data_IF_920104360527
#
_entry.id   IF_920104360527
#
_cell.length_a   1.000
_cell.length_b   1.000
_cell.length_c   1.000
_cell.angle_alpha   90.00
_cell.angle_beta   90.00
_cell.angle_gamma   90.00
#
_symmetry.space_group_name_H-M   'P 1'
#
loop_
_entity.id
_entity.type
_entity.pdbx_description
1 polymer ?
#
# COMPACT_ATOMS: atom_id res chain seq x y z
N UNK A 1 -11.52 -4.03 -14.75
CA UNK A 1 -11.92 -4.62 -15.08
C UNK A 1 -11.59 -6.22 -14.85
N UNK A 2 -10.46 -6.16 -14.63
CA UNK A 2 -9.89 -7.22 -13.99
C UNK A 2 -10.83 -8.06 -13.17
N UNK A 3 -11.97 -8.05 -12.15
CA UNK A 3 -12.56 -8.40 -11.29
C UNK A 3 -13.53 -9.62 -11.45
N UNK A 4 -14.33 -9.10 -12.46
CA UNK A 4 -15.21 -9.84 -13.50
C UNK A 4 -14.67 -11.05 -13.90
N UNK A 5 -13.15 -10.92 -14.58
CA UNK A 5 -12.65 -11.79 -15.17
C UNK A 5 -12.35 -13.11 -14.23
N UNK A 6 -11.81 -12.86 -12.97
CA UNK A 6 -11.26 -13.53 -12.13
C UNK A 6 -12.24 -14.30 -11.89
N UNK A 7 -13.68 -13.62 -10.75
CA UNK A 7 -14.65 -14.42 -10.28
C UNK A 7 -15.30 -15.29 -11.65
N UNK A 8 -15.18 -14.88 -12.87
CA UNK A 8 -15.79 -16.10 -13.37
C UNK A 8 -14.71 -17.03 -13.78
N UNK A 9 -13.58 -16.79 -13.79
CA UNK A 9 -12.31 -17.77 -13.51
C UNK A 9 -12.48 -18.71 -12.57
N UNK A 10 -12.95 -18.54 -11.09
CA UNK A 10 -12.80 -18.84 -9.95
C UNK A 10 -14.00 -19.91 -10.37
N UNK A 11 -15.53 -19.71 -10.66
CA UNK A 11 -16.61 -19.87 -11.03
C UNK A 11 -16.23 -21.51 -12.37
N UNK A 12 -15.97 -21.17 -12.83
CA UNK A 12 -15.62 -22.13 -14.29
C UNK A 12 -14.46 -23.37 -13.62
N UNK A 13 -13.78 -22.67 -12.63
CA UNK A 13 -12.66 -23.61 -11.95
C UNK A 13 -13.46 -24.67 -10.76
N UNK A 14 -14.16 -24.22 -10.09
CA UNK A 14 -14.89 -25.16 -9.17
C UNK A 14 -15.61 -25.68 -9.96
N UNK A 15 -16.17 -26.02 -11.26
CA UNK A 15 -16.88 -26.59 -11.99
C UNK A 15 -16.20 -27.80 -12.25
N UNK A 16 -14.95 -27.85 -12.78
CA UNK A 16 -14.54 -29.18 -13.07
C UNK A 16 -12.95 -29.19 -12.11
N UNK A 17 -12.61 -28.81 -10.48
CA UNK A 17 -11.72 -28.57 -10.27
C UNK A 17 -12.59 -27.76 -8.35
N UNK A 18 -12.91 -28.62 -8.04
CA UNK A 18 -13.84 -28.11 -6.65
C UNK A 18 -12.59 -27.15 -5.73
N UNK A 19 -11.70 -27.80 -5.79
CA UNK A 19 -10.81 -27.64 -4.66
C UNK A 19 -9.73 -26.53 -4.80
N UNK A 20 -9.49 -26.43 -6.33
CA UNK A 20 -8.29 -25.77 -7.15
C UNK A 20 -9.60 -24.37 -7.28
N UNK A 21 -10.84 -24.32 -6.96
CA UNK A 21 -11.80 -23.18 -7.65
C UNK A 21 -12.02 -22.58 -5.58
N UNK A 22 -12.00 -23.68 -4.92
CA UNK A 22 -12.06 -22.79 -3.45
C UNK A 22 -10.59 -22.04 -3.18
N UNK A 23 -9.84 -22.53 -3.95
CA UNK A 23 -8.16 -21.82 -3.26
C UNK A 23 -8.60 -20.25 -3.98
N UNK A 24 -8.78 -20.69 -5.33
CA UNK A 24 -9.12 -19.31 -6.31
C UNK A 24 -10.03 -18.46 -5.23
N UNK A 25 -11.09 -18.66 -4.76
CA UNK A 25 -12.22 -17.92 -4.15
C UNK A 25 -11.13 -17.20 -2.89
N UNK A 26 -10.51 -17.94 -2.51
CA UNK A 26 -9.97 -17.61 -1.24
C UNK A 26 -9.27 -16.13 -1.32
N UNK A 27 -8.19 -16.63 -2.79
CA UNK A 27 -7.50 -15.66 -3.04
C UNK A 27 -7.93 -14.31 -3.44
N UNK A 28 -8.94 -14.48 -4.45
CA UNK A 28 -10.18 -13.29 -4.47
C UNK A 28 -10.51 -12.74 -3.73
N UNK A 29 -11.10 -13.50 -2.58
CA UNK A 29 -11.43 -12.83 -1.16
C UNK A 29 -10.57 -12.17 -0.51
N UNK A 30 -10.02 -12.30 -0.21
CA UNK A 30 -7.77 -11.52 0.42
C UNK A 30 -7.62 -10.48 -0.52
N UNK A 31 -7.77 -10.61 -1.69
CA UNK A 31 -7.94 -9.45 -3.07
C UNK A 31 -8.59 -8.60 -2.84
N UNK A 32 -9.14 -8.49 -2.56
CA UNK A 32 -10.70 -7.53 -2.80
C UNK A 32 -10.75 -7.14 -1.82
N UNK A 33 -10.50 -7.50 -0.43
CA UNK A 33 -10.84 -6.95 1.15
C UNK A 33 -10.11 -5.60 1.14
N UNK A 34 -10.39 -5.10 2.02
CA UNK A 34 -10.30 -3.72 2.75
C UNK A 34 -8.65 -3.15 2.20
N UNK A 35 -8.29 -1.99 1.70
CA UNK A 35 -6.51 -1.69 1.61
C UNK A 35 -6.44 -1.26 3.16
N UNK A 36 -5.13 -2.42 4.08
CA UNK A 36 -5.05 -1.85 5.58
C UNK A 36 -3.94 -0.70 5.52
N UNK A 37 -4.30 0.47 5.52
CA UNK A 37 -3.74 1.34 5.98
C UNK A 37 -2.61 1.97 7.66
N UNK A 38 -1.82 1.79 7.87
CA UNK A 38 -0.99 1.82 9.01
C UNK A 38 -0.60 3.21 9.22
N UNK A 39 -0.77 3.77 10.43
CA UNK A 39 -0.45 5.35 10.63
C UNK A 39 1.02 5.04 11.91
N UNK A 40 2.02 4.85 11.67
CA UNK A 40 2.74 4.67 12.46
C UNK A 40 3.42 5.42 13.29
N UNK A 41 4.60 5.51 13.77
CA UNK A 41 5.28 6.81 14.72
C UNK A 41 5.48 6.73 16.12
N UNK A 42 6.37 6.77 16.95
CA UNK A 42 6.24 7.61 18.24
C UNK A 42 5.69 7.88 19.38
N UNK A 43 6.03 7.94 20.15
CA UNK A 43 4.63 8.69 21.15
C UNK A 43 5.28 10.20 20.93
N UNK A 44 3.95 10.93 21.09
CA UNK A 44 4.65 12.69 20.71
C UNK A 44 4.88 13.04 19.53
N UNK A 45 5.19 12.16 18.09
CA UNK A 45 5.26 12.85 16.97
C UNK A 45 3.64 13.37 16.23
N UNK A 46 2.35 13.27 16.56
CA UNK A 46 1.49 13.91 16.60
C UNK A 46 0.14 12.90 15.61
N UNK A 47 1.03 11.62 15.80
CA UNK A 47 0.27 9.87 15.10
C UNK A 47 -1.01 9.89 15.11
N UNK A 48 -1.85 10.15 16.18
CA UNK A 48 -2.93 9.93 16.54
C UNK A 48 -3.95 11.31 15.55
N UNK A 49 -3.31 12.20 15.49
CA UNK A 49 -3.82 13.13 14.97
C UNK A 49 -3.75 13.12 13.26
N UNK A 50 -2.68 12.66 12.79
CA UNK A 50 -2.33 11.87 11.57
C UNK A 50 -3.47 11.02 11.25
N UNK A 51 -3.46 9.72 12.08
CA UNK A 51 -4.28 8.52 11.83
C UNK A 51 -5.61 9.05 12.05
N UNK A 52 -6.27 9.73 12.78
CA UNK A 52 -7.75 10.48 12.55
C UNK A 52 -7.76 11.45 11.14
N UNK A 53 -7.22 12.21 10.66
CA UNK A 53 -6.86 13.21 9.40
C UNK A 53 -6.95 12.25 8.18
N UNK A 54 -6.25 10.79 8.30
CA UNK A 54 -5.93 9.95 7.25
C UNK A 54 -7.39 9.28 7.07
N UNK A 55 -8.05 9.08 8.16
CA UNK A 55 -9.14 8.47 8.22
C UNK A 55 -10.62 9.11 7.65
N UNK A 56 -10.34 10.75 7.88
CA UNK A 56 -11.41 11.64 7.36
C UNK A 56 -10.81 11.58 5.46
N UNK A 57 -9.62 11.68 5.36
CA UNK A 57 -9.75 11.90 4.16
C UNK A 57 -9.49 10.73 3.07
N UNK A 58 -9.53 9.47 3.63
CA UNK A 58 -10.16 8.18 2.96
C UNK A 58 -11.90 7.96 3.18
N UNK A 59 -12.56 8.42 4.02
CA UNK A 59 -13.74 8.29 4.55
C UNK A 59 -14.57 9.42 3.29
N UNK A 60 -13.78 10.35 3.10
CA UNK A 60 -13.92 11.56 1.58
C UNK A 60 -14.05 11.63 0.96
N UNK A 61 -14.28 9.91 0.18
CA UNK A 61 -13.70 9.41 -0.73
C UNK A 61 -12.42 10.13 -1.71
N UNK A 62 -11.25 9.37 -1.74
CA UNK A 62 -10.40 9.38 -3.04
C UNK A 62 -10.58 8.92 -3.55
N UNK A 63 -11.38 9.69 -5.02
CA UNK A 63 -11.39 9.77 -5.93
C UNK A 63 -9.90 8.50 -6.73
N UNK A 64 -9.80 7.73 -6.70
CA UNK A 64 -8.45 6.86 -6.94
C UNK A 64 -8.62 6.06 -8.08
N UNK A 65 -7.95 6.24 -9.12
CA UNK A 65 -8.17 6.07 -10.81
C UNK A 65 -8.22 4.52 -10.05
N UNK A 66 -9.54 3.89 -10.81
CA UNK A 66 -9.88 2.52 -10.31
C UNK A 66 -10.88 2.07 -9.45
N UNK A 67 -11.25 3.56 -8.46
CA UNK A 67 -13.40 3.61 -8.18
C UNK A 67 -12.72 3.34 -6.76
N UNK A 68 -13.75 3.20 -6.21
CA UNK A 68 -13.98 3.66 -4.30
C UNK A 68 -12.73 2.62 -3.70
N UNK A 69 -11.64 3.49 -2.71
CA UNK A 69 -11.12 2.16 -1.92
C UNK A 69 -11.68 2.39 -0.90
N UNK A 70 -12.57 1.17 -0.83
CA UNK A 70 -12.46 0.89 1.13
C UNK A 70 -11.23 0.63 1.25
N UNK A 71 -10.76 1.34 2.75
CA UNK A 71 -9.66 1.24 3.58
C UNK A 71 -10.09 1.45 4.95
N UNK A 72 -9.03 0.53 5.73
CA UNK A 72 -9.08 -0.29 7.13
C UNK A 72 -7.75 1.11 7.49
N UNK A 73 -8.18 1.58 8.36
CA UNK A 73 -7.41 2.73 9.08
C UNK A 73 -6.93 2.14 10.20
N UNK A 74 -5.49 1.90 10.86
CA UNK A 74 -5.17 1.52 11.97
C UNK A 74 -3.89 2.05 12.29
N UNK A 75 -3.58 2.63 13.96
CA UNK A 75 -2.26 3.57 14.12
C UNK A 75 -1.42 2.32 14.82
N UNK A 76 -0.18 2.77 14.71
CA UNK A 76 0.73 1.81 14.87
C UNK A 76 1.97 2.60 15.61
N UNK A 77 1.49 1.90 17.17
CA UNK A 77 3.20 2.56 18.17
C UNK A 77 4.38 2.16 17.55
N UNK A 78 5.15 3.16 17.84
CA UNK A 78 6.93 2.75 17.64
C UNK A 78 7.17 3.05 18.74
N UNK A 79 8.61 2.64 19.07
CA UNK A 79 9.55 2.76 20.36
C UNK A 79 8.77 2.83 21.66
N UNK A 80 7.61 1.58 21.83
CA UNK A 80 6.51 1.35 22.83
C UNK A 80 8.07 0.51 23.91
N UNK A 81 7.65 1.39 25.22
CA UNK A 81 8.75 0.74 26.14
C UNK A 81 8.22 -0.75 26.59
N UNK A 82 8.81 -1.60 26.79
CA UNK A 82 8.48 -3.05 26.54
C UNK A 82 7.67 -3.12 25.94
N UNK A 83 7.52 -3.18 24.82
CA UNK A 83 6.34 -3.06 23.54
C UNK A 83 7.90 -4.52 22.97
N UNK A 84 6.79 -5.02 21.73
CA UNK A 84 7.61 -6.05 20.39
C UNK A 84 7.86 -4.57 20.08
N UNK A 85 8.71 -5.08 18.63
CA UNK A 85 9.09 -4.41 17.97
C UNK A 85 8.17 -3.88 16.68
N UNK A 86 7.16 -3.03 16.36
CA UNK A 86 6.09 -2.56 15.29
C UNK A 86 6.12 -3.32 14.24
N UNK A 87 5.18 -4.25 13.65
CA UNK A 87 5.41 -4.84 11.81
C UNK A 87 4.52 -3.93 11.03
N UNK A 88 5.39 -3.44 10.19
CA UNK A 88 5.07 -2.44 9.53
C UNK A 88 4.73 -3.16 7.83
N UNK A 89 3.31 -3.62 8.02
CA UNK A 89 2.86 -4.64 6.68
C UNK A 89 1.85 -4.58 6.01
N UNK A 90 1.39 -3.10 6.37
CA UNK A 90 0.35 -2.60 5.55
C UNK A 90 0.09 -2.20 4.12
N UNK A 91 -0.76 -2.21 3.60
CA UNK A 91 -0.61 -1.62 2.02
C UNK A 91 0.25 -0.70 1.66
N UNK A 92 -0.55 0.13 2.59
CA UNK A 92 -0.02 1.88 2.58
C UNK A 92 0.62 1.87 4.50
N UNK A 93 1.65 2.72 4.09
CA UNK A 93 2.35 3.08 5.52
C UNK A 93 2.51 4.04 5.56
N UNK A 94 1.58 5.12 6.35
CA UNK A 94 2.40 6.28 6.77
C UNK A 94 2.81 6.16 8.24
N UNK A 95 4.28 6.72 7.78
CA UNK A 95 5.22 6.71 9.02
C UNK A 95 5.66 8.53 9.37
N UNK A 96 5.22 8.63 10.59
CA UNK A 96 4.60 9.89 11.41
C UNK A 96 6.48 10.47 11.93
N UNK A 97 6.92 11.49 11.99
CA UNK A 97 8.17 12.09 11.90
C UNK A 97 7.77 13.46 12.42
N UNK A 98 8.30 13.86 13.35
CA UNK A 98 8.57 15.52 14.07
C UNK A 98 9.32 15.93 12.56
N UNK A 99 9.05 17.42 13.10
CA UNK A 99 9.37 18.70 12.11
C UNK A 99 11.24 18.27 12.05
N UNK A 100 11.60 18.07 12.79
CA UNK A 100 13.05 18.13 13.11
C UNK A 100 13.65 16.67 13.34
N UNK A 101 13.81 16.07 11.90
CA UNK A 101 14.38 15.23 12.10
C UNK A 101 15.83 15.53 11.03
N UNK A 102 16.65 16.13 12.20
CA UNK A 102 18.00 15.89 11.93
C UNK A 102 18.60 14.47 11.67
N UNK A 103 19.35 14.36 10.39
CA UNK A 103 19.92 12.94 10.28
C UNK A 103 21.17 12.91 10.99
N UNK A 104 21.37 13.66 11.79
CA UNK A 104 22.59 13.60 13.18
C UNK A 104 21.22 13.08 14.42
N UNK A 105 20.64 13.22 14.72
CA UNK A 105 19.70 12.66 15.63
C UNK A 105 18.51 12.14 15.46
N UNK A 106 18.11 11.47 14.23
CA UNK A 106 17.02 10.71 13.57
C UNK A 106 17.12 9.68 14.65
N UNK A 107 15.99 9.43 15.16
CA UNK A 107 16.19 8.56 16.66
C UNK A 107 16.01 7.32 16.37
N UNK A 108 16.90 6.04 16.51
CA UNK A 108 17.30 4.85 15.72
C UNK A 108 16.03 4.20 15.47
N UNK A 109 14.71 4.04 15.73
CA UNK A 109 13.71 3.40 16.13
C UNK A 109 12.56 4.29 14.93
N UNK A 110 13.17 5.26 14.29
CA UNK A 110 12.76 6.03 13.60
C UNK A 110 13.45 5.14 12.06
N UNK A 111 14.60 5.19 12.08
CA UNK A 111 15.80 4.61 10.90
C UNK A 111 15.24 3.25 10.66
N UNK A 112 15.33 2.54 11.82
CA UNK A 112 14.75 1.05 11.53
C UNK A 112 13.56 0.65 11.09
N UNK A 113 12.50 1.61 11.24
CA UNK A 113 11.22 1.62 11.42
C UNK A 113 11.05 1.87 9.38
N UNK A 114 11.78 2.90 8.93
CA UNK A 114 12.09 3.25 7.58
C UNK A 114 12.51 2.62 7.20
N UNK A 115 13.87 1.77 7.48
CA UNK A 115 14.48 0.69 6.60
C UNK A 115 13.84 -0.36 6.55
N UNK A 116 13.15 -0.65 7.57
CA UNK A 116 12.32 -2.35 7.25
C UNK A 116 10.94 -1.91 6.11
N UNK A 117 10.16 -0.73 5.97
CA UNK A 117 8.92 -0.63 4.94
C UNK A 117 9.57 -0.55 3.95
N UNK A 118 8.60 -1.44 3.14
CA UNK A 118 8.88 -1.47 1.80
C UNK A 118 8.45 -0.07 0.83
N UNK A 119 9.55 0.83 -0.03
CA UNK A 119 9.30 2.39 0.17
C UNK A 119 8.18 2.33 -0.95
N UNK A 120 7.89 1.40 -1.77
CA UNK A 120 6.99 0.98 -2.74
C UNK A 120 5.49 2.01 -1.51
N UNK A 121 5.33 1.60 -0.72
CA UNK A 121 3.83 1.65 0.26
C UNK A 121 4.42 2.70 1.38
N UNK A 122 5.21 3.46 1.41
CA UNK A 122 5.51 4.11 2.41
C UNK A 122 5.26 6.19 1.97
N UNK A 123 4.14 6.29 2.90
CA UNK A 123 4.15 7.51 2.94
C UNK A 123 4.43 8.41 4.17
N UNK A 124 5.68 9.19 4.15
CA UNK A 124 6.37 9.73 5.10
C UNK A 124 5.23 11.20 5.65
N UNK A 125 4.64 11.61 6.90
CA UNK A 125 4.43 12.72 7.12
C UNK A 125 5.28 13.17 8.09
N UNK A 126 5.16 14.95 7.78
CA UNK A 126 6.11 15.81 8.45
C UNK A 126 5.43 16.44 9.49
N UNK A 127 5.39 16.30 10.97
CA UNK A 127 4.61 17.32 11.71
C UNK A 127 4.95 18.44 12.24
N UNK A 128 4.59 19.34 11.97
CA UNK A 128 4.77 20.76 12.70
C UNK A 128 5.43 22.00 11.36
N UNK A 129 4.22 22.60 10.75
CA UNK A 129 4.79 24.46 10.34
C UNK A 129 5.31 23.91 9.00
N UNK A 130 5.66 23.22 8.42
CA UNK A 130 6.56 22.46 7.28
C UNK A 130 6.58 23.08 6.17
N UNK A 131 6.85 23.84 5.67
CA UNK A 131 7.66 24.16 4.05
C UNK A 131 8.36 23.26 2.86
N UNK A 132 8.33 23.07 1.91
CA UNK A 132 8.52 22.26 0.92
C UNK A 132 10.24 21.91 1.25
N UNK A 133 10.61 23.06 1.60
CA UNK A 133 12.01 23.18 2.20
C UNK A 133 12.41 21.83 3.06
N UNK A 134 11.80 22.10 4.03
CA UNK A 134 11.91 21.25 5.32
C UNK A 134 11.31 19.82 5.14
N UNK A 135 10.65 19.64 4.21
CA UNK A 135 10.24 18.46 3.69
C UNK A 135 11.31 17.45 2.50
N UNK A 136 11.84 18.69 1.75
CA UNK A 136 13.38 17.98 1.17
C UNK A 136 14.70 17.84 2.53
N UNK A 137 14.57 18.44 3.06
CA UNK A 137 15.55 17.96 4.47
C UNK A 137 15.65 16.79 4.99
N UNK A 138 13.87 16.55 5.13
CA UNK A 138 13.40 15.06 6.12
C UNK A 138 13.81 13.36 5.08
N UNK A 139 13.30 14.31 3.76
CA UNK A 139 13.66 13.15 2.33
C UNK A 139 14.90 12.93 2.70
N UNK A 140 15.95 13.85 2.49
CA UNK A 140 17.39 13.46 2.22
C UNK A 140 17.77 12.80 3.02
N UNK A 141 17.80 13.16 4.40
CA UNK A 141 17.90 12.58 6.31
C UNK A 141 17.32 11.06 6.26
N UNK A 142 16.44 10.51 5.51
CA UNK A 142 15.18 9.52 5.82
C UNK A 142 16.02 8.44 4.41
N UNK A 143 16.57 9.07 3.30
CA UNK A 143 16.61 8.28 2.16
C UNK A 143 15.12 8.35 1.35
N UNK A 144 14.43 8.96 1.99
CA UNK A 144 12.92 8.71 1.66
C UNK A 144 12.84 9.31 0.04
N UNK A 145 12.08 9.37 -0.79
CA UNK A 145 11.98 9.60 -2.42
C UNK A 145 10.99 11.00 -1.75
N UNK A 146 11.67 12.08 -2.32
CA UNK A 146 10.79 13.88 -1.84
C UNK A 146 9.15 13.47 -2.05
N UNK A 147 8.90 12.25 -3.44
CA UNK A 147 7.38 12.70 -3.71
C UNK A 147 6.89 11.37 -2.40
N UNK A 148 7.18 11.51 -2.12
CA UNK A 148 6.51 10.46 -0.49
C UNK A 148 6.68 11.17 0.76
N UNK A 149 7.00 11.98 0.44
CA UNK A 149 7.24 12.94 2.09
C UNK A 149 6.18 14.28 1.74
N UNK A 150 5.76 14.62 2.64
CA UNK A 150 4.59 15.37 2.83
C UNK A 150 4.76 16.22 4.57
N UNK A 151 3.89 17.29 4.15
CA UNK A 151 3.95 18.31 5.51
C UNK A 151 2.44 18.26 5.98
N UNK A 152 2.40 17.19 7.26
CA UNK A 152 0.59 17.10 7.64
C UNK A 152 -0.45 18.56 7.86
N UNK A 153 0.01 19.70 7.55
CA UNK A 153 -0.84 20.85 6.97
C UNK A 153 -1.67 21.07 5.53
N UNK A 154 -0.26 19.90 4.74
CA UNK A 154 -1.04 19.70 3.03
C UNK A 154 -2.21 18.78 3.26
N UNK A 155 -3.39 18.90 3.41
CA UNK A 155 -4.10 17.47 3.24
C UNK A 155 -4.60 17.26 2.03
N UNK A 156 -4.83 18.12 1.11
CA UNK A 156 -4.69 17.76 -0.39
C UNK A 156 -3.63 17.03 -0.77
N UNK A 157 -2.33 17.37 -0.59
CA UNK A 157 -1.18 17.00 -1.17
C UNK A 157 -0.93 15.18 -0.22
N UNK A 158 -1.33 15.33 1.40
CA UNK A 158 -1.36 14.00 1.69
C UNK A 158 -2.44 13.10 1.25
N UNK A 159 -3.47 13.72 0.62
CA UNK A 159 -4.55 12.96 -0.27
C UNK A 159 -4.31 12.09 -1.80
N UNK A 160 -3.17 12.91 -2.32
CA UNK A 160 -3.05 12.97 -3.05
C UNK A 160 -1.85 11.78 -3.25
N UNK A 161 -1.10 11.83 -2.30
CA UNK A 161 -0.02 10.88 -1.84
C UNK A 161 -0.19 9.55 -1.53
N UNK A 162 -1.63 9.17 -0.57
CA UNK A 162 -2.24 8.17 -0.08
C UNK A 162 -3.25 8.01 -1.61
N UNK A 163 -3.71 8.45 -2.16
CA UNK A 163 -4.14 7.78 -3.50
C UNK A 163 -2.77 7.18 -4.31
N UNK A 164 -2.14 7.78 -4.61
CA UNK A 164 -0.63 7.10 -5.42
C UNK A 164 -0.35 5.54 -5.11
N UNK A 165 -0.52 5.75 -3.98
CA UNK A 165 0.31 4.57 -3.35
C UNK A 165 -0.81 3.88 -2.83
N UNK A 166 -2.12 4.30 -2.99
CA UNK A 166 -3.16 3.02 -3.18
C UNK A 166 -3.66 2.33 -4.47
N UNK A 167 -3.09 2.80 -5.35
CA UNK A 167 -2.88 2.15 -7.01
C UNK A 167 -1.65 1.83 -6.68
N UNK A 168 -0.64 1.96 -5.94
CA UNK A 168 0.29 1.02 -6.29
C UNK A 168 0.05 -0.47 -5.15
N UNK A 169 -0.59 -0.10 -4.14
CA UNK A 169 -1.23 -1.05 -3.57
C UNK A 169 -1.77 -2.11 -4.33
N UNK A 170 -2.80 -1.94 -4.99
CA UNK A 170 -3.36 -2.21 -5.90
C UNK A 170 -3.23 -3.12 -7.07
N UNK A 171 -1.99 -2.62 -7.64
CA UNK A 171 -1.28 -3.53 -8.47
C UNK A 171 -0.24 -4.61 -7.70
N UNK A 172 0.06 -4.16 -6.67
CA UNK A 172 0.84 -5.29 -5.86
C UNK A 172 0.45 -6.36 -5.58
N UNK A 173 -1.01 -6.43 -5.24
CA UNK A 173 -2.45 -7.26 -4.55
C UNK A 173 -3.25 -8.13 -6.21
N UNK A 174 -2.85 -7.78 -7.33
CA UNK A 174 -3.03 -7.83 -8.79
C UNK A 174 -2.05 -8.82 -9.37
N UNK A 175 -1.00 -8.31 -8.81
CA UNK A 175 0.34 -9.41 -8.99
C UNK A 175 0.16 -10.62 -8.01
N UNK A 176 -0.24 -10.21 -7.05
CA UNK A 176 -0.26 -11.63 -5.60
C UNK A 176 -1.03 -12.48 -6.49
N UNK A 177 -2.27 -11.86 -6.62
CA UNK A 177 -3.40 -12.72 -7.20
C UNK A 177 -3.11 -13.53 -7.68
N UNK A 178 -2.10 -13.03 -9.09
CA UNK A 178 -1.86 -13.69 -10.29
C UNK A 178 -0.48 -14.87 -9.89
N UNK A 179 0.01 -14.29 -9.40
CA UNK A 179 1.31 -15.28 -8.82
C UNK A 179 0.43 -16.74 -7.36
N UNK A 180 -0.69 -16.51 -7.06
CA UNK A 180 -1.23 -17.48 -5.73
C UNK A 180 -1.93 -17.95 -6.96
N UNK A 181 -2.86 -17.50 -7.88
CA UNK A 181 -3.77 -18.39 -8.71
C UNK A 181 -2.96 -19.93 -9.85
N UNK A 182 -1.85 -18.92 -10.15
CA UNK A 182 -0.62 -19.90 -10.92
C UNK A 182 -0.39 -20.83 -10.46
N UNK A 183 0.05 -20.76 -8.43
CA UNK A 183 0.12 -21.75 -8.14
C UNK A 183 -0.46 -22.79 -7.47
N UNK A 184 -1.66 -22.73 -7.73
CA UNK A 184 -2.77 -23.45 -7.35
C UNK A 184 -2.70 -24.82 -8.24
N UNK A 185 -2.68 -26.18 -7.35
CA UNK A 185 -2.44 -27.14 -7.84
C UNK A 185 -3.85 -27.97 -8.42
N UNK A 186 -3.67 -27.89 -9.78
CA UNK A 186 -4.83 -28.50 -10.23
C UNK A 186 -4.42 -29.34 -12.03
N UNK A 187 -6.07 -30.04 -11.75
CA UNK A 187 -5.45 -30.81 -13.34
C UNK A 187 -5.34 -29.94 -14.71
N UNK A 188 -4.77 -31.00 -15.40
CA UNK A 188 -4.59 -30.02 -16.17
C UNK A 188 -5.33 -29.21 -17.19
N UNK A 189 -6.64 -29.60 -17.56
CA UNK A 189 -7.60 -29.02 -18.09
C UNK A 189 -7.86 -27.31 -17.25
N UNK A 190 -7.65 -27.53 -15.94
CA UNK A 190 -7.94 -26.69 -15.16
C UNK A 190 -6.76 -25.46 -15.20
N UNK A 191 -5.21 -25.85 -15.27
CA UNK A 191 -4.22 -25.33 -15.54
C UNK A 191 -4.15 -24.54 -16.90
N UNK A 192 -4.82 -24.60 -18.10
CA UNK A 192 -4.69 -24.64 -19.66
C UNK A 192 -5.96 -22.89 -19.13
N UNK A 193 -6.70 -23.02 -18.36
CA UNK A 193 -7.92 -22.04 -18.55
C UNK A 193 -7.57 -21.20 -17.80
N UNK A 194 -6.36 -21.67 -16.12
CA UNK A 194 -5.52 -20.60 -15.94
C UNK A 194 -4.79 -19.72 -16.18
N UNK A 195 -3.58 -20.67 -16.89
CA UNK A 195 -2.74 -19.78 -17.84
C UNK A 195 -3.44 -18.81 -19.08
N UNK A 196 -4.36 -19.48 -19.44
CA UNK A 196 -5.36 -18.75 -20.66
C UNK A 196 -5.86 -16.95 -20.24
N UNK A 197 -6.30 -17.52 -18.56
CA UNK A 197 -6.67 -16.39 -18.19
C UNK A 197 -5.53 -15.17 -17.84
N UNK A 198 -4.68 -15.88 -17.46
CA UNK A 198 -3.14 -15.02 -17.09
C UNK A 198 -2.84 -14.29 -18.02
N UNK A 199 -2.62 -14.81 -19.30
CA UNK A 199 -2.17 -14.19 -20.24
C UNK A 199 -3.34 -13.18 -20.61
N UNK A 200 -4.44 -12.98 -20.82
CA UNK A 200 -5.80 -11.52 -20.55
C UNK A 200 -5.49 -10.95 -19.86
N UNK A 201 -4.80 -11.23 -18.42
CA UNK A 201 -4.56 -10.17 -17.42
C UNK A 201 -3.02 -9.53 -17.90
N UNK A 202 -2.40 -10.24 -18.20
CA UNK A 202 -1.34 -9.57 -18.77
C UNK A 202 -0.86 -8.93 -19.84
N UNK A 203 -2.28 -8.68 -20.58
CA UNK A 203 -2.17 -7.96 -22.31
C UNK A 203 -3.10 -6.58 -21.60
N UNK A 204 -3.36 -6.42 -20.06
CA UNK A 204 -3.74 -5.10 -19.76
C UNK A 204 -2.17 -4.56 -19.47
N UNK A 205 -2.25 -2.68 -20.10
CA UNK A 205 -0.88 -2.65 -20.86
C UNK A 205 -0.03 -2.23 -19.85
N UNK A 206 1.33 -2.61 -20.03
CA UNK A 206 2.51 -1.96 -19.35
C UNK A 206 2.70 -1.00 -20.43
N UNK A 207 2.54 -0.17 -20.92
CA UNK A 207 3.19 1.05 -21.48
C UNK A 207 2.43 2.02 -20.62
N UNK A 208 3.59 3.08 -20.54
CA UNK A 208 3.71 4.41 -19.86
C UNK A 208 3.95 4.91 -18.27
N UNK A 209 5.38 4.25 -18.16
CA UNK A 209 5.91 5.44 -16.86
C UNK A 209 7.54 5.25 -17.46
N UNK A 210 8.19 4.33 -18.82
CA UNK A 210 9.46 4.85 -18.85
C UNK A 210 9.81 5.64 -20.05
N UNK A 211 8.83 6.68 -20.82
CA UNK A 211 9.43 7.02 -21.49
C UNK A 211 9.16 8.62 -21.51
N UNK A 212 10.15 9.29 -20.21
CA UNK A 212 9.95 10.19 -19.75
C UNK A 212 11.27 10.91 -19.04
N UNK A 213 12.36 10.63 -20.00
CA UNK A 213 13.80 11.12 -19.80
C UNK A 213 14.41 11.57 -21.45
N UNK A 214 14.21 12.38 -21.91
CA UNK A 214 15.19 13.24 -22.56
C UNK A 214 14.45 14.61 -22.27
#
# INVERSE_FOLDING_TARGET
>A
MTGELWHHLAAQVEQLDAQAGRLIRRALTEHTAALRVQVAGRAGTGRESVETQVRELLLRRVDIEGGQVDAAVGGVAVDTPDGPDPVLDGDVVVYVVPRRLDPAVAHPADRAALTAVDPCRLVLVVTGGTDDSECALVARATGVPPDQVVAVRDEELLGERLAARAVVARRLRDEELARVVAGVPAAPQVRELVEQTLDLVGLDPMESVAAGLR
#
